data_IF_363885730901
#
_entry.id   IF_363885730901
#
_cell.length_a   1.000
_cell.length_b   1.000
_cell.length_c   1.000
_cell.angle_alpha   90.00
_cell.angle_beta   90.00
_cell.angle_gamma   90.00
#
_symmetry.space_group_name_H-M   'P 1'
#
loop_
_entity.id
_entity.type
_entity.pdbx_description
1 polymer ?
#
# COMPACT_ATOMS: atom_id res chain seq x y z
N UNK A 1 35.13 -30.28 17.86
CA UNK A 1 33.81 -29.92 17.75
C UNK A 1 33.48 -28.44 17.88
N UNK A 2 33.82 -28.00 16.78
CA UNK A 2 33.50 -26.67 16.30
C UNK A 2 31.90 -25.96 16.58
N UNK A 3 31.49 -25.01 18.26
CA UNK A 3 30.35 -24.44 17.92
C UNK A 3 29.66 -23.44 16.83
N UNK A 4 28.96 -23.82 16.22
CA UNK A 4 28.24 -22.98 14.79
C UNK A 4 27.42 -22.02 15.92
N UNK A 5 28.48 -20.70 16.07
CA UNK A 5 27.58 -20.01 17.00
C UNK A 5 26.61 -19.06 14.96
N UNK A 6 25.37 -19.87 15.49
CA UNK A 6 24.72 -19.43 14.32
C UNK A 6 24.22 -17.68 15.45
N UNK A 7 25.32 -16.73 14.17
CA UNK A 7 25.06 -14.83 14.48
C UNK A 7 23.52 -14.92 14.29
N UNK A 8 23.14 -14.71 14.70
CA UNK A 8 21.39 -13.99 14.65
C UNK A 8 21.43 -12.78 13.41
N UNK A 9 21.20 -12.90 12.28
CA UNK A 9 21.46 -11.60 11.35
C UNK A 9 20.22 -10.80 11.85
N UNK A 10 20.72 -9.60 12.40
CA UNK A 10 19.77 -8.63 13.16
C UNK A 10 19.43 -7.42 12.03
N UNK A 11 18.46 -7.05 12.00
CA UNK A 11 17.76 -6.03 10.65
C UNK A 11 17.47 -5.34 11.69
N UNK A 12 17.69 -3.78 11.34
CA UNK A 12 16.81 -2.49 11.89
C UNK A 12 15.92 -1.73 10.72
N UNK A 13 14.51 -2.12 11.31
CA UNK A 13 13.51 -1.61 9.85
C UNK A 13 13.38 0.33 10.32
N UNK A 14 13.35 1.28 9.74
CA UNK A 14 12.89 2.83 10.12
C UNK A 14 11.61 2.76 9.53
N UNK A 15 10.80 3.58 10.15
CA UNK A 15 9.46 4.20 9.02
C UNK A 15 9.09 5.17 10.13
N UNK A 16 8.92 6.42 8.95
CA UNK A 16 8.17 7.93 10.02
C UNK A 16 6.98 7.53 10.21
N UNK A 17 6.25 7.43 9.13
CA UNK A 17 4.62 7.40 8.87
C UNK A 17 3.52 7.18 10.22
N UNK A 18 3.72 6.01 10.14
CA UNK A 18 2.91 5.46 11.14
C UNK A 18 3.92 4.32 11.77
N UNK A 19 3.08 4.40 13.07
CA UNK A 19 3.65 3.06 14.28
C UNK A 19 3.44 1.65 13.76
N UNK A 20 4.43 1.15 13.71
CA UNK A 20 3.69 -0.57 14.31
C UNK A 20 3.48 -1.09 15.20
N UNK A 21 2.60 -2.08 15.75
CA UNK A 21 1.75 -2.84 14.45
C UNK A 21 1.10 -1.94 13.42
N UNK A 22 0.39 -0.76 13.63
CA UNK A 22 -0.92 -0.18 12.79
C UNK A 22 -0.21 -0.12 11.30
N UNK A 23 1.19 -0.14 10.95
CA UNK A 23 1.49 0.03 9.69
C UNK A 23 1.58 -1.47 9.49
N UNK A 24 0.47 -1.66 8.77
CA UNK A 24 0.55 -3.21 8.37
C UNK A 24 1.69 -3.83 7.13
N UNK A 25 1.99 -3.10 6.29
CA UNK A 25 3.04 -3.10 5.42
C UNK A 25 4.70 -3.94 6.14
N UNK A 26 4.73 -2.74 6.83
CA UNK A 26 6.15 -2.64 7.80
C UNK A 26 5.77 -3.89 8.69
N UNK A 27 5.18 -4.26 9.38
CA UNK A 27 4.76 -5.37 10.58
C UNK A 27 4.29 -6.52 9.68
N UNK A 28 3.82 -6.75 8.60
CA UNK A 28 3.97 -7.93 8.05
C UNK A 28 5.41 -7.81 7.21
N UNK A 29 5.95 -7.44 7.04
CA UNK A 29 8.20 -7.46 6.81
C UNK A 29 8.45 -7.97 8.32
N UNK A 30 8.62 -6.92 9.19
CA UNK A 30 9.18 -7.37 10.34
C UNK A 30 8.91 -8.72 10.82
N UNK A 31 7.39 -8.79 11.18
CA UNK A 31 7.28 -10.22 11.41
C UNK A 31 7.85 -11.57 10.32
N UNK A 32 7.48 -11.57 9.06
CA UNK A 32 7.91 -12.31 8.59
C UNK A 32 9.49 -12.68 8.74
N UNK A 33 10.32 -11.65 8.20
CA UNK A 33 11.73 -11.68 8.58
C UNK A 33 11.94 -12.33 10.11
N UNK A 34 11.19 -11.92 11.10
CA UNK A 34 11.44 -12.67 12.54
C UNK A 34 10.90 -14.39 12.44
N UNK A 35 9.93 -14.67 11.48
CA UNK A 35 9.79 -16.35 11.31
C UNK A 35 10.20 -17.01 10.73
N UNK A 36 11.49 -16.29 9.83
CA UNK A 36 13.07 -17.21 9.05
C UNK A 36 13.91 -16.42 10.01
N UNK A 37 14.11 -16.56 11.25
CA UNK A 37 15.15 -16.72 11.94
C UNK A 37 15.70 -15.28 12.05
N UNK A 38 15.55 -14.09 11.33
CA UNK A 38 16.24 -12.77 11.38
C UNK A 38 15.70 -12.42 13.00
N UNK A 39 16.79 -11.87 13.62
CA UNK A 39 16.43 -10.56 14.84
C UNK A 39 16.10 -9.42 14.02
N UNK A 40 15.17 -9.44 14.39
CA UNK A 40 14.50 -7.64 13.66
C UNK A 40 14.32 -6.64 15.12
N UNK A 41 14.32 -5.08 14.65
CA UNK A 41 14.03 -4.02 15.13
C UNK A 41 13.18 -2.94 14.32
N UNK A 42 12.47 -2.65 15.14
CA UNK A 42 12.02 -1.23 14.57
C UNK A 42 11.85 -0.02 15.24
N UNK A 43 12.00 0.80 14.42
CA UNK A 43 12.05 2.22 14.85
C UNK A 43 10.98 2.86 14.52
N UNK A 44 9.56 3.64 14.86
CA UNK A 44 9.11 4.60 14.06
C UNK A 44 8.20 5.16 15.39
N UNK A 45 7.43 6.17 15.07
CA UNK A 45 6.78 7.41 15.92
C UNK A 45 5.80 6.44 16.41
N UNK A 46 5.63 7.20 17.84
CA UNK A 46 4.22 7.03 18.76
C UNK A 46 2.93 7.75 18.15
N UNK A 47 2.03 7.11 17.75
CA UNK A 47 0.58 7.48 17.29
C UNK A 47 -0.70 6.45 18.25
N UNK A 48 -1.54 7.17 18.31
CA UNK A 48 -2.63 6.64 18.68
C UNK A 48 -2.36 5.63 19.92
N UNK A 49 -2.61 4.57 19.89
CA UNK A 49 -2.43 3.39 20.73
C UNK A 49 -1.45 3.16 21.12
N UNK A 50 -0.36 3.32 20.28
CA UNK A 50 1.07 3.16 20.16
C UNK A 50 2.07 4.01 21.09
N UNK A 51 2.11 3.81 22.54
CA UNK A 51 2.28 5.11 23.29
C UNK A 51 3.62 4.68 23.92
N UNK A 52 3.93 3.22 24.52
CA UNK A 52 5.42 2.53 25.22
C UNK A 52 6.50 3.00 23.80
N UNK A 53 7.45 3.53 24.53
CA UNK A 53 8.85 3.99 24.00
C UNK A 53 9.34 2.91 23.62
N UNK A 54 9.28 1.61 24.37
CA UNK A 54 9.74 0.43 24.01
C UNK A 54 8.92 -0.65 24.07
N UNK A 55 8.84 -1.49 23.07
CA UNK A 55 7.84 -2.64 23.43
C UNK A 55 8.62 -4.26 22.50
N UNK A 56 8.13 -5.16 23.00
CA UNK A 56 8.44 -6.47 22.30
C UNK A 56 7.39 -6.82 22.09
N UNK A 57 7.17 -7.49 21.01
CA UNK A 57 5.81 -8.16 19.97
C UNK A 57 5.61 -8.92 18.96
N UNK A 58 5.56 -10.26 19.00
CA UNK A 58 5.65 -11.26 18.08
C UNK A 58 6.68 -11.45 18.18
N UNK A 59 7.94 -11.49 19.14
CA UNK A 59 9.78 -11.41 19.10
C UNK A 59 10.52 -9.72 18.07
N UNK A 60 10.14 -9.53 17.88
CA UNK A 60 10.17 -7.68 17.21
C UNK A 60 10.47 -6.34 18.08
N UNK A 61 11.63 -6.51 18.61
CA UNK A 61 11.93 -5.02 19.68
C UNK A 61 11.32 -3.72 18.79
N UNK A 62 10.62 -2.92 19.40
CA UNK A 62 10.00 -1.73 18.86
C UNK A 62 10.42 -0.60 19.90
N UNK A 63 11.11 0.64 19.20
CA UNK A 63 11.37 1.55 19.90
C UNK A 63 10.42 2.78 19.02
N UNK A 64 9.62 3.43 19.95
CA UNK A 64 8.68 4.55 19.14
C UNK A 64 9.35 5.89 20.16
N UNK A 65 9.57 6.80 19.20
CA UNK A 65 9.80 8.25 19.47
C UNK A 65 8.44 9.06 19.81
N UNK A 66 8.30 10.27 20.61
CA UNK A 66 7.19 10.64 20.81
C UNK A 66 7.38 11.84 19.32
N UNK A 67 6.15 11.98 19.09
CA UNK A 67 6.26 13.42 17.90
C UNK A 67 5.54 14.62 19.04
N UNK A 68 6.54 15.15 18.94
CA UNK A 68 6.56 16.21 19.81
C UNK A 68 5.60 17.70 18.90
N UNK A 69 6.21 17.46 17.38
CA UNK A 69 5.63 18.45 16.43
C UNK A 69 5.10 17.53 15.21
N UNK A 70 3.76 18.00 15.04
CA UNK A 70 2.90 17.56 14.16
C UNK A 70 3.07 18.94 12.63
N UNK A 71 3.67 18.81 11.65
CA UNK A 71 3.33 19.58 10.84
C UNK A 71 1.99 19.84 10.46
N UNK A 72 1.33 20.88 11.05
CA UNK A 72 0.02 21.57 10.33
C UNK A 72 0.06 22.13 9.64
N UNK A 73 1.19 23.07 9.08
CA UNK A 73 1.29 24.47 8.57
C UNK A 73 2.92 24.37 7.67
N UNK A 74 2.64 24.52 6.31
CA UNK A 74 3.86 25.01 5.59
C UNK A 74 5.13 24.35 5.51
N UNK A 75 6.01 24.47 4.77
CA UNK A 75 7.17 23.78 4.34
C UNK A 75 7.94 23.57 5.50
N UNK A 76 8.45 24.60 5.76
CA UNK A 76 9.33 25.15 7.39
C UNK A 76 8.70 24.05 8.32
N UNK A 77 7.60 23.78 8.60
CA UNK A 77 6.73 23.12 9.73
C UNK A 77 7.45 21.54 9.41
N UNK A 78 6.80 20.94 8.21
CA UNK A 78 7.61 20.01 7.60
C UNK A 78 8.89 19.26 7.75
N UNK A 79 9.70 20.74 7.27
CA UNK A 79 11.44 20.37 7.48
C UNK A 79 11.67 20.34 9.48
N UNK A 80 11.09 20.87 9.77
CA UNK A 80 11.44 20.70 11.31
C UNK A 80 10.91 19.60 11.84
N UNK A 81 10.00 18.67 11.63
CA UNK A 81 9.35 17.38 12.22
C UNK A 81 10.61 16.28 11.15
N UNK A 82 10.59 16.32 10.01
CA UNK A 82 11.63 15.62 9.49
C UNK A 82 12.97 15.59 10.08
N UNK A 83 13.31 16.80 10.36
CA UNK A 83 14.99 16.83 11.06
C UNK A 83 14.61 16.24 12.68
N UNK A 84 13.94 16.46 12.96
CA UNK A 84 13.60 15.79 14.57
C UNK A 84 13.05 14.19 14.49
N UNK A 85 12.55 13.79 13.43
CA UNK A 85 12.03 12.35 13.29
C UNK A 85 13.57 11.78 12.51
N UNK A 86 14.27 12.58 12.33
CA UNK A 86 16.00 12.20 11.71
C UNK A 86 16.75 11.46 12.55
N UNK A 87 16.87 12.74 14.11
CA UNK A 87 17.51 12.97 14.96
C UNK A 87 17.06 12.20 15.66
N UNK A 88 15.94 11.80 16.34
CA UNK A 88 15.07 10.41 17.02
C UNK A 88 15.79 9.29 16.93
N UNK A 89 15.51 8.88 15.06
CA UNK A 89 15.50 7.79 14.54
C UNK A 89 17.51 7.49 14.71
N UNK A 90 18.06 8.26 14.54
CA UNK A 90 19.23 8.14 14.66
C UNK A 90 20.36 7.53 16.07
N UNK A 91 19.33 8.34 17.18
CA UNK A 91 19.58 7.81 18.59
C UNK A 91 18.99 6.63 18.70
N UNK A 92 17.89 6.59 18.37
CA UNK A 92 17.04 4.70 18.83
C UNK A 92 18.48 4.03 17.83
N UNK A 93 18.64 4.10 16.95
CA UNK A 93 19.46 3.40 16.21
C UNK A 93 20.89 2.93 16.47
N UNK A 94 21.54 4.05 17.15
CA UNK A 94 22.60 4.06 18.39
C UNK A 94 22.07 3.26 19.10
N UNK A 95 21.57 3.33 19.62
CA UNK A 95 20.73 2.55 20.95
C UNK A 95 20.67 1.15 20.78
N UNK A 96 20.01 0.73 19.64
CA UNK A 96 19.32 -0.67 19.17
C UNK A 96 21.03 -1.25 18.90
N UNK A 97 21.77 -0.49 18.27
CA UNK A 97 23.14 -1.27 17.79
C UNK A 97 23.87 -1.49 18.78
N UNK A 98 23.76 -0.64 20.06
CA UNK A 98 24.63 -0.99 20.84
C UNK A 98 24.45 -2.13 21.82
N UNK A 99 22.82 -2.89 22.04
CA UNK A 99 22.35 -3.49 22.28
C UNK A 99 22.24 -5.01 21.54
N UNK A 100 22.08 -4.93 20.44
CA UNK A 100 22.07 -5.72 19.34
C UNK A 100 22.59 -5.21 17.93
N UNK A 101 24.10 -5.39 17.32
CA UNK A 101 24.32 -5.03 16.17
C UNK A 101 23.36 -5.62 15.36
N UNK A 102 22.97 -4.81 14.22
CA UNK A 102 22.36 -5.02 13.30
C UNK A 102 23.62 -4.86 12.08
N UNK A 103 23.31 -5.74 11.11
CA UNK A 103 23.83 -6.13 9.65
C UNK A 103 23.04 -5.07 8.77
N UNK A 104 21.93 -5.13 8.65
CA UNK A 104 21.06 -4.19 7.49
C UNK A 104 20.35 -3.14 8.43
N UNK A 105 19.70 -2.08 7.56
CA UNK A 105 19.08 -1.11 7.55
C UNK A 105 18.05 -1.08 6.86
N UNK A 106 16.99 -1.34 6.97
CA UNK A 106 15.59 -1.34 5.94
C UNK A 106 14.91 0.23 5.98
N UNK A 107 14.94 0.88 5.30
CA UNK A 107 14.74 2.17 5.65
C UNK A 107 13.29 2.46 4.61
N UNK A 108 11.92 2.77 4.91
CA UNK A 108 11.09 2.86 4.37
C UNK A 108 10.77 4.78 4.12
N UNK A 109 10.45 5.22 2.98
CA UNK A 109 10.09 6.25 2.59
C UNK A 109 8.26 6.24 2.64
N UNK A 110 7.60 7.55 3.04
CA UNK A 110 8.84 8.67 3.20
C UNK A 110 9.07 8.58 4.77
N UNK A 111 10.30 9.77 4.79
CA UNK A 111 11.33 10.43 3.85
C UNK A 111 12.63 9.61 2.80
N UNK A 112 12.32 10.26 2.06
CA UNK A 112 13.93 10.20 1.22
C UNK A 112 14.67 10.50 1.79
N UNK A 113 15.29 10.54 2.63
CA UNK A 113 16.24 10.98 4.02
C UNK A 113 17.22 10.35 4.66
N UNK A 114 16.54 8.67 4.93
CA UNK A 114 17.35 8.08 6.09
C UNK A 114 18.63 7.47 5.28
N UNK A 115 18.86 7.34 3.99
CA UNK A 115 20.22 6.81 3.39
C UNK A 115 21.67 7.83 3.80
N UNK A 116 21.25 8.93 4.29
CA UNK A 116 22.24 9.73 5.51
C UNK A 116 22.58 9.36 6.37
N UNK A 117 21.57 8.23 6.92
CA UNK A 117 21.54 7.73 8.29
C UNK A 117 22.48 6.51 8.10
N UNK A 118 21.99 5.64 7.32
CA UNK A 118 22.35 4.43 6.59
C UNK A 118 24.11 4.31 6.69
N UNK A 119 24.29 5.64 5.98
CA UNK A 119 25.63 6.13 5.16
C UNK A 119 26.28 5.51 6.48
N UNK A 120 25.76 6.42 7.78
CA UNK A 120 26.76 6.66 9.16
C UNK A 120 27.29 5.31 9.35
N UNK A 121 26.31 4.16 9.28
CA UNK A 121 27.00 2.44 9.70
C UNK A 121 27.51 1.73 8.59
N UNK A 122 27.17 2.43 7.32
CA UNK A 122 28.59 1.76 6.33
C UNK A 122 29.59 1.42 6.54
N UNK A 123 31.05 2.12 7.53
CA UNK A 123 31.86 1.97 7.97
C UNK A 123 32.20 0.87 9.15
N UNK A 124 30.78 0.19 9.41
CA UNK A 124 30.91 -0.84 10.68
C UNK A 124 30.31 -1.98 9.39
N UNK A 125 30.04 -2.29 8.31
CA UNK A 125 29.66 -3.23 7.51
C UNK A 125 28.19 -3.73 6.98
N UNK A 126 27.32 -2.03 8.04
CA UNK A 126 26.32 -2.52 7.41
C UNK A 126 25.44 -2.36 6.16
N UNK A 127 25.02 -3.02 5.96
CA UNK A 127 24.14 -2.69 4.80
C UNK A 127 22.63 -1.85 4.32
N UNK A 128 22.08 -1.68 3.60
CA UNK A 128 21.51 -0.52 3.48
C UNK A 128 20.22 -1.06 2.64
N UNK A 129 18.78 -1.44 2.64
CA UNK A 129 17.80 -1.38 1.87
C UNK A 129 16.94 -0.43 1.85
N UNK A 130 16.66 -0.14 0.84
CA UNK A 130 15.87 1.07 0.72
C UNK A 130 14.04 0.60 0.39
N UNK A 131 13.26 1.00 0.92
CA UNK A 131 11.93 0.57 0.38
C UNK A 131 10.93 1.34 0.68
N UNK A 132 10.71 1.19 -1.03
CA UNK A 132 10.27 2.43 -1.85
C UNK A 132 8.48 2.62 -1.80
N UNK A 133 8.03 2.68 -1.00
CA UNK A 133 6.32 2.85 -0.44
C UNK A 133 5.86 3.76 -1.65
N UNK A 134 6.19 4.99 -1.62
CA UNK A 134 5.55 5.87 -2.38
C UNK A 134 6.81 6.97 -3.19
N UNK A 135 5.87 7.20 -4.31
CA UNK A 135 6.62 7.95 -5.25
C UNK A 135 6.39 9.78 -4.61
N UNK A 136 7.39 10.18 -3.55
CA UNK A 136 7.35 11.49 -3.36
C UNK A 136 7.44 12.96 -4.13
N UNK A 137 7.85 12.68 -5.45
CA UNK A 137 7.76 13.45 -6.34
C UNK A 137 6.50 13.90 -6.76
N UNK A 138 6.06 12.34 -7.23
CA UNK A 138 4.57 12.54 -8.08
C UNK A 138 3.32 12.66 -7.34
N UNK A 139 3.33 11.93 -5.59
CA UNK A 139 2.75 12.75 -4.53
C UNK A 139 2.48 13.93 -4.65
N UNK A 140 3.53 14.91 -4.53
CA UNK A 140 3.51 16.04 -4.16
C UNK A 140 3.32 16.95 -5.49
N UNK A 141 3.24 16.35 -6.52
CA UNK A 141 2.19 17.29 -8.08
C UNK A 141 0.67 16.52 -7.77
N UNK A 142 0.13 15.56 -7.35
CA UNK A 142 -1.03 15.05 -7.02
C UNK A 142 -1.43 15.97 -6.11
N UNK A 143 -0.86 16.65 -5.33
CA UNK A 143 -1.37 17.69 -4.45
C UNK A 143 -1.44 19.12 -4.92
N UNK A 144 -1.68 19.35 -5.95
CA UNK A 144 -1.67 20.55 -6.68
C UNK A 144 -0.21 21.42 -6.72
N UNK A 145 0.31 20.87 -6.56
CA UNK A 145 1.93 21.58 -6.36
C UNK A 145 3.03 21.42 -8.11
N UNK A 146 4.03 22.51 -7.94
CA UNK A 146 4.49 22.73 -8.78
C UNK A 146 5.35 21.27 -9.31
N UNK A 147 5.75 20.61 -10.54
CA UNK A 147 6.70 19.86 -11.03
C UNK A 147 8.09 20.42 -11.46
N UNK A 148 7.88 21.52 -11.55
CA UNK A 148 9.07 22.82 -12.00
C UNK A 148 9.76 23.21 -11.10
N UNK A 149 9.39 23.34 -9.48
CA UNK A 149 9.94 23.86 -8.31
C UNK A 149 11.22 23.25 -8.03
N UNK A 150 11.73 24.23 -7.13
CA UNK A 150 12.80 23.97 -6.71
C UNK A 150 12.47 22.57 -5.56
N UNK A 151 11.60 22.67 -5.06
CA UNK A 151 11.50 21.21 -3.70
C UNK A 151 10.99 20.00 -4.65
N UNK A 152 10.39 20.35 -5.65
CA UNK A 152 10.07 18.72 -6.54
C UNK A 152 11.73 18.57 -6.89
N UNK A 153 12.65 19.35 -7.17
CA UNK A 153 13.90 19.00 -7.91
C UNK A 153 14.09 18.55 -6.52
N UNK A 154 14.02 19.13 -5.61
CA UNK A 154 15.04 18.17 -3.89
C UNK A 154 14.55 16.54 -4.19
N UNK A 155 13.29 16.71 -3.92
CA UNK A 155 12.41 15.04 -3.63
C UNK A 155 12.90 14.47 -4.53
N UNK A 156 13.11 14.95 -6.07
CA UNK A 156 13.61 13.76 -6.80
C UNK A 156 14.97 14.08 -6.85
N UNK A 157 16.09 14.74 -6.47
CA UNK A 157 17.09 14.17 -5.88
C UNK A 157 17.29 13.48 -4.71
N UNK A 158 16.97 13.71 -3.90
CA UNK A 158 16.59 12.98 -2.51
C UNK A 158 16.22 11.38 -3.19
N UNK A 159 14.97 11.19 -3.62
CA UNK A 159 14.96 10.31 -3.92
C UNK A 159 15.85 9.55 -4.61
N UNK A 160 16.82 10.24 -5.81
CA UNK A 160 17.77 9.21 -6.15
C UNK A 160 19.16 9.51 -5.76
N UNK A 161 19.18 9.79 -4.62
CA UNK A 161 20.41 9.69 -3.53
C UNK A 161 20.02 8.26 -2.41
N UNK A 162 18.79 8.03 -2.36
CA UNK A 162 18.12 7.19 -1.55
C UNK A 162 18.31 5.95 -2.39
N UNK A 163 17.92 5.67 -3.83
CA UNK A 163 18.03 4.70 -4.20
C UNK A 163 19.49 4.14 -4.69
N UNK A 164 20.81 5.40 -5.23
CA UNK A 164 21.77 4.94 -5.28
C UNK A 164 22.35 4.54 -4.57
N UNK A 165 22.37 4.97 -2.63
CA UNK A 165 23.00 4.78 -1.73
C UNK A 165 22.82 3.26 -1.55
N UNK A 166 21.61 2.75 -1.86
CA UNK A 166 20.85 1.56 -1.12
C UNK A 166 21.84 0.55 -2.01
N UNK A 167 22.13 -1.15 -1.17
CA UNK A 167 22.27 -2.07 -1.58
C UNK A 167 21.40 -2.48 -2.35
N UNK A 168 20.10 -2.74 -1.78
CA UNK A 168 18.57 -3.33 -2.40
C UNK A 168 18.09 -2.02 -2.40
N UNK A 169 16.97 -1.99 -3.47
CA UNK A 169 15.74 -1.08 -3.60
C UNK A 169 14.97 -2.61 -3.69
N UNK A 170 13.79 -1.98 -2.85
CA UNK A 170 12.23 -2.84 -2.59
C UNK A 170 11.62 -2.19 -3.09
N UNK A 171 10.66 -2.27 -3.70
CA UNK A 171 9.73 -1.76 -4.92
C UNK A 171 8.44 -1.93 -4.67
N UNK A 172 7.14 -1.20 -4.58
CA UNK A 172 6.06 -2.48 -4.09
C UNK A 172 5.12 -2.64 -5.36
N UNK A 173 6.22 -2.79 -6.35
CA UNK A 173 4.86 -2.57 -7.92
C UNK A 173 6.03 -2.65 -9.12
N UNK A 174 5.55 -2.75 -10.29
CA UNK A 174 6.22 -3.07 -11.33
C UNK A 174 6.75 -1.10 -11.82
N UNK A 175 5.66 -0.67 -11.60
CA UNK A 175 5.77 1.14 -11.65
C UNK A 175 6.90 1.89 -10.88
N UNK A 176 7.00 0.80 -9.69
CA UNK A 176 8.03 1.58 -9.21
C UNK A 176 9.52 1.22 -9.19
N UNK A 177 9.61 -0.07 -9.44
CA UNK A 177 10.87 -0.66 -10.39
C UNK A 177 11.20 0.27 -11.39
N UNK A 178 10.28 0.20 -12.56
CA UNK A 178 10.19 1.19 -13.74
C UNK A 178 10.99 2.47 -13.23
N UNK A 179 10.83 3.33 -12.12
CA UNK A 179 10.89 4.58 -11.26
C UNK A 179 12.52 3.90 -10.93
N UNK A 180 13.03 3.06 -10.38
CA UNK A 180 13.90 2.60 -9.68
C UNK A 180 15.11 2.79 -10.93
N UNK A 181 14.71 2.19 -11.86
CA UNK A 181 15.58 1.66 -13.01
C UNK A 181 15.76 3.51 -13.84
N UNK A 182 14.77 3.70 -14.11
CA UNK A 182 15.12 5.05 -15.31
C UNK A 182 15.56 6.11 -14.37
N UNK A 183 14.80 6.40 -13.28
CA UNK A 183 15.15 7.54 -12.48
C UNK A 183 16.08 7.35 -11.58
N UNK A 184 16.31 6.53 -10.48
CA UNK A 184 17.53 6.04 -9.92
C UNK A 184 19.02 5.45 -10.96
N UNK A 185 18.53 5.01 -11.90
CA UNK A 185 19.70 4.49 -12.79
C UNK A 185 20.15 3.26 -12.00
N UNK A 186 19.19 1.61 -11.65
CA UNK A 186 19.72 1.29 -10.30
C UNK A 186 19.04 0.05 -11.51
N UNK A 187 20.48 -1.03 -11.76
CA UNK A 187 20.72 -2.28 -12.31
C UNK A 187 19.09 -3.21 -12.01
N UNK A 188 18.88 -4.02 -12.44
CA UNK A 188 17.48 -4.72 -12.34
C UNK A 188 18.05 -5.98 -11.08
N UNK A 189 19.25 -6.67 -11.04
CA UNK A 189 19.65 -7.66 -10.17
C UNK A 189 19.63 -6.96 -8.52
N UNK A 190 19.81 -5.30 -8.53
CA UNK A 190 19.41 -4.38 -7.13
C UNK A 190 17.81 -4.11 -7.33
N UNK A 191 17.15 -4.58 -7.45
CA UNK A 191 15.96 -4.42 -7.35
C UNK A 191 14.64 -5.73 -7.70
N UNK A 192 13.93 -5.69 -6.46
CA UNK A 192 13.03 -6.86 -5.93
C UNK A 192 11.66 -6.52 -5.95
N UNK A 193 10.54 -6.65 -6.30
CA UNK A 193 9.14 -6.11 -6.30
C UNK A 193 8.98 -6.68 -4.98
N UNK A 194 8.30 -6.47 -4.09
CA UNK A 194 7.46 -7.14 -2.91
C UNK A 194 6.56 -6.07 -2.95
N UNK A 195 5.24 -6.75 -3.27
CA UNK A 195 3.45 -6.09 -2.95
C UNK A 195 3.22 -6.36 -1.69
N UNK A 196 2.44 -5.23 -1.30
CA UNK A 196 1.33 -5.27 -0.45
C UNK A 196 0.53 -6.25 -0.51
N UNK A 197 -0.44 -6.94 0.43
CA UNK A 197 -1.36 -7.45 0.23
C UNK A 197 -1.62 -8.52 1.33
N UNK A 198 -2.89 -8.85 1.38
CA UNK A 198 -3.18 -9.64 2.89
C UNK A 198 -2.85 -10.98 2.57
N UNK A 199 -2.53 -11.77 3.81
CA UNK A 199 -2.61 -13.36 3.93
C UNK A 199 -3.42 -14.02 2.89
N UNK A 200 -2.69 -15.22 2.43
CA UNK A 200 -4.05 -16.27 1.89
C UNK A 200 -4.88 -16.46 2.24
N UNK A 201 -4.99 -16.65 3.65
CA UNK A 201 -6.14 -17.39 5.19
C UNK A 201 -7.05 -16.00 4.20
N UNK A 202 -6.98 -15.17 4.15
CA UNK A 202 -8.43 -14.38 3.78
C UNK A 202 -9.29 -14.63 2.80
N UNK A 203 -8.74 -15.66 1.80
CA UNK A 203 -9.57 -16.08 1.08
C UNK A 203 -10.53 -17.37 1.02
N UNK A 204 -10.23 -17.50 2.45
CA UNK A 204 -11.11 -18.81 3.12
C UNK A 204 -12.26 -18.66 4.31
N UNK A 205 -11.98 -17.17 4.55
CA UNK A 205 -12.92 -16.38 5.23
C UNK A 205 -14.18 -16.18 4.26
N UNK A 206 -15.56 -16.77 4.70
CA UNK A 206 -16.56 -16.38 4.59
C UNK A 206 -17.72 -15.83 5.76
N UNK A 207 -17.83 -14.97 6.03
CA UNK A 207 -18.21 -14.01 7.27
C UNK A 207 -19.69 -13.39 6.51
N UNK A 208 -19.66 -13.48 5.36
CA UNK A 208 -20.89 -12.92 4.87
C UNK A 208 -22.45 -12.75 5.79
N UNK A 209 -22.97 -11.73 5.43
CA UNK A 209 -23.96 -11.31 6.12
C UNK A 209 -25.38 -10.42 5.63
N UNK A 210 -26.00 -11.41 5.13
CA UNK A 210 -27.01 -10.06 4.37
C UNK A 210 -28.11 -9.28 4.68
N UNK A 211 -28.32 -9.50 5.95
CA UNK A 211 -28.68 -7.81 6.72
C UNK A 211 -27.72 -6.80 6.84
N UNK A 212 -26.51 -6.84 6.52
CA UNK A 212 -25.93 -5.67 5.81
C UNK A 212 -26.34 -5.11 4.65
N UNK A 213 -27.08 -5.57 3.87
CA UNK A 213 -27.78 -4.85 2.54
C UNK A 213 -29.09 -4.29 3.38
N UNK A 214 -29.66 -4.24 4.39
CA UNK A 214 -30.77 -3.68 4.81
C UNK A 214 -31.93 -3.41 4.00
N UNK A 215 -31.99 -4.45 3.22
CA UNK A 215 -33.43 -4.56 2.54
C UNK A 215 -33.22 -4.62 1.45
N UNK A 216 -31.82 -4.09 0.72
CA UNK A 216 -32.00 -3.88 -0.94
C UNK A 216 -31.42 -5.28 -1.53
N UNK A 217 -31.61 -5.20 -2.36
CA UNK A 217 -31.22 -6.74 -3.30
C UNK A 217 -29.35 -6.53 -3.75
N UNK A 218 -28.62 -5.78 -4.09
CA UNK A 218 -27.81 -4.93 -4.23
C UNK A 218 -26.89 -4.49 -2.64
N UNK A 219 -25.67 -4.91 -2.70
CA UNK A 219 -24.30 -3.87 -1.76
C UNK A 219 -23.35 -3.73 -2.92
N UNK A 220 -23.04 -2.60 -2.89
CA UNK A 220 -21.94 -2.27 -3.79
C UNK A 220 -21.04 -1.73 -2.30
N UNK A 221 -19.28 -1.81 -2.58
CA UNK A 221 -18.74 -1.86 -1.02
C UNK A 221 -17.42 -1.01 -1.59
N UNK A 222 -17.26 0.50 -1.37
CA UNK A 222 -15.74 1.09 -0.60
C UNK A 222 -15.19 0.54 0.01
N UNK A 223 -13.52 0.21 -0.29
CA UNK A 223 -13.15 0.32 1.50
C UNK A 223 -11.84 1.06 0.86
N UNK A 224 -11.66 1.49 2.25
CA UNK A 224 -10.32 2.59 1.45
C UNK A 224 -10.40 3.64 3.11
N UNK A 225 -9.11 4.74 3.54
CA UNK A 225 -9.43 5.78 4.07
C UNK A 225 -10.08 6.45 3.10
N UNK A 226 -10.29 8.15 3.68
CA UNK A 226 -11.00 8.79 2.55
C UNK A 226 -10.50 10.01 2.64
N UNK A 227 -9.52 10.46 2.22
CA UNK A 227 -8.48 11.87 1.84
C UNK A 227 -9.23 12.07 0.25
N UNK A 228 -8.66 13.31 -0.12
CA UNK A 228 -8.49 13.71 -1.56
C UNK A 228 -8.20 13.77 -2.90
N UNK A 229 -7.76 12.76 -2.85
CA UNK A 229 -6.70 12.03 -3.34
C UNK A 229 -7.27 10.58 -3.91
N UNK A 230 -8.38 9.79 -2.69
CA UNK A 230 -9.50 8.44 -2.79
C UNK A 230 -10.65 8.39 -3.68
N UNK A 231 -10.90 9.67 -3.94
CA UNK A 231 -12.06 9.65 -5.52
C UNK A 231 -13.30 9.57 -4.84
N UNK A 232 -13.71 9.26 -3.42
CA UNK A 232 -14.65 9.06 -2.75
C UNK A 232 -15.96 10.21 -3.19
N UNK A 233 -15.77 11.76 -3.93
CA UNK A 233 -16.61 12.34 -4.38
C UNK A 233 -16.69 11.85 -5.93
N UNK A 234 -15.76 11.12 -6.59
CA UNK A 234 -15.98 10.74 -7.64
C UNK A 234 -16.99 9.54 -7.60
N UNK A 235 -16.70 8.33 -6.39
CA UNK A 235 -18.22 7.52 -6.27
C UNK A 235 -19.64 7.80 -6.13
N UNK A 236 -19.24 9.35 -5.33
CA UNK A 236 -20.81 9.69 -4.90
C UNK A 236 -21.37 10.78 -6.09
N UNK A 237 -20.65 11.25 -6.94
CA UNK A 237 -21.41 11.79 -8.14
C UNK A 237 -21.81 10.45 -8.92
N UNK A 238 -20.87 9.27 -9.06
CA UNK A 238 -21.67 8.33 -9.85
C UNK A 238 -22.39 7.84 -9.40
N UNK A 239 -22.98 7.24 -8.06
CA UNK A 239 -24.20 7.21 -7.31
C UNK A 239 -25.02 8.16 -7.70
N UNK A 240 -24.94 9.41 -7.80
CA UNK A 240 -25.87 10.57 -8.16
C UNK A 240 -26.45 9.64 -9.71
N UNK A 241 -25.74 9.78 -10.68
CA UNK A 241 -25.98 9.28 -12.16
C UNK A 241 -26.47 7.89 -11.99
N UNK A 242 -26.10 6.82 -11.12
CA UNK A 242 -26.75 5.63 -10.92
C UNK A 242 -28.15 5.81 -10.37
N UNK A 243 -28.50 6.54 -9.37
CA UNK A 243 -29.76 6.45 -9.32
C UNK A 243 -30.97 7.07 -10.36
N UNK A 244 -30.39 7.94 -11.09
CA UNK A 244 -31.04 8.51 -12.53
C UNK A 244 -30.88 7.48 -13.64
N UNK A 245 -30.67 6.54 -13.61
CA UNK A 245 -30.78 5.44 -14.36
C UNK A 245 -31.34 4.03 -13.85
N UNK A 246 -31.73 4.07 -12.67
CA UNK A 246 -32.26 2.32 -12.36
C UNK A 246 -33.21 3.03 -10.92
N UNK A 247 -33.82 1.79 -10.20
CA UNK A 247 -34.59 2.22 -9.31
C UNK A 247 -33.19 2.08 -7.84
N UNK A 248 -33.96 2.73 -6.97
CA UNK A 248 -32.98 2.42 -5.44
C UNK A 248 -32.93 0.75 -5.00
N UNK A 249 -32.54 0.16 -5.75
CA UNK A 249 -32.00 -1.31 -5.22
C UNK A 249 -30.50 -1.65 -4.88
N UNK A 250 -29.84 -0.23 -4.66
CA UNK A 250 -28.72 -0.69 -4.50
C UNK A 250 -27.71 -0.16 -3.00
N UNK A 251 -27.56 -0.52 -1.94
CA UNK A 251 -26.82 0.11 -1.22
C UNK A 251 -25.28 0.21 -1.05
N UNK A 252 -24.43 1.52 -1.18
CA UNK A 252 -23.33 1.39 -1.53
C UNK A 252 -22.91 1.55 -0.22
N UNK A 253 -22.19 0.99 0.73
CA UNK A 253 -21.70 0.85 1.61
C UNK A 253 -19.53 1.56 1.37
N UNK A 254 -19.69 2.47 2.27
CA UNK A 254 -18.38 3.29 2.73
C UNK A 254 -17.74 2.35 4.19
N UNK A 255 -16.80 1.52 3.48
CA UNK A 255 -16.02 0.74 4.52
C UNK A 255 -14.51 2.00 4.81
N UNK A 256 -14.49 2.21 6.18
CA UNK A 256 -13.18 2.79 5.83
C UNK A 256 -13.73 4.53 6.74
N UNK A 257 -12.69 5.62 7.00
CA UNK A 257 -12.44 6.93 7.62
C UNK A 257 -11.79 7.54 6.87
N UNK A 258 -11.51 8.77 7.70
CA UNK A 258 -10.73 9.50 6.97
C UNK A 258 -10.25 10.69 6.89
N UNK A 259 -10.09 11.94 6.99
CA UNK A 259 -9.79 13.34 7.34
C UNK A 259 -10.91 14.30 6.31
N UNK A 260 -11.56 13.41 4.99
CA UNK A 260 -12.29 14.12 4.43
C UNK A 260 -13.25 13.66 4.41
N UNK A 261 -13.87 12.05 5.87
CA UNK A 261 -15.02 11.58 5.73
C UNK A 261 -15.91 12.99 6.07
N UNK A 262 -15.80 13.65 6.87
CA UNK A 262 -17.38 14.70 7.53
C UNK A 262 -17.45 15.06 5.66
N UNK A 263 -16.59 15.71 5.08
CA UNK A 263 -17.16 16.63 4.13
C UNK A 263 -17.74 15.77 2.88
N UNK A 264 -17.18 14.37 3.06
CA UNK A 264 -17.99 13.27 2.21
C UNK A 264 -19.59 12.98 2.31
N UNK A 265 -19.31 12.70 3.56
CA UNK A 265 -21.12 13.09 4.51
C UNK A 265 -21.68 14.10 4.18
N UNK A 266 -21.59 15.21 3.91
CA UNK A 266 -21.98 16.42 3.24
C UNK A 266 -22.42 16.30 2.28
N UNK A 267 -21.48 16.01 1.09
CA UNK A 267 -21.87 15.83 0.03
C UNK A 267 -22.76 15.16 -0.55
N UNK A 268 -22.97 13.71 0.42
CA UNK A 268 -24.03 13.09 -0.22
C UNK A 268 -25.34 13.88 0.85
N UNK A 269 -25.16 14.22 1.51
CA UNK A 269 -26.53 14.99 1.73
C UNK A 269 -27.11 15.85 1.40
N UNK A 270 -26.18 16.54 0.57
CA UNK A 270 -26.71 17.72 -0.62
C UNK A 270 -27.02 16.65 -1.78
N UNK A 271 -26.53 15.88 -2.13
CA UNK A 271 -26.77 15.22 -3.26
C UNK A 271 -28.38 14.42 -3.05
N UNK A 272 -28.58 14.31 -2.01
CA UNK A 272 -30.39 13.53 -1.28
C UNK A 272 -29.31 11.85 -1.36
N UNK A 273 -28.12 11.37 -1.58
CA UNK A 273 -28.20 10.11 -1.69
C UNK A 273 -28.13 9.71 -0.19
N UNK A 274 -28.37 10.13 0.90
CA UNK A 274 -28.82 9.14 2.45
C UNK A 274 -29.37 7.93 2.64
N UNK A 275 -30.45 8.11 1.27
CA UNK A 275 -31.27 6.09 1.64
C UNK A 275 -30.28 5.25 1.18
N UNK A 276 -29.48 5.61 -0.06
CA UNK A 276 -28.90 4.41 -0.37
C UNK A 276 -27.38 4.29 -0.46
N UNK A 277 -26.39 5.20 0.71
CA UNK A 277 -25.75 5.50 0.96
C UNK A 277 -25.02 5.30 2.64
N UNK A 278 -24.01 4.09 3.11
CA UNK A 278 -23.75 4.43 4.28
C UNK A 278 -22.32 4.04 4.67
N UNK A 279 -21.85 5.22 5.67
CA UNK A 279 -20.85 5.52 6.54
C UNK A 279 -20.29 4.93 7.24
N UNK A 280 -19.85 3.65 7.58
CA UNK A 280 -19.58 3.13 8.96
C UNK A 280 -18.56 3.56 9.55
N UNK A 281 -17.69 4.53 9.01
CA UNK A 281 -16.32 5.03 9.67
C UNK A 281 -15.19 3.71 9.42
N UNK A 282 -14.15 3.37 10.06
CA UNK A 282 -13.03 3.17 10.55
C UNK A 282 -13.67 1.68 11.22
N UNK A 283 -13.75 0.51 11.05
CA UNK A 283 -14.27 -0.84 11.80
C UNK A 283 -13.10 -1.96 11.59
N UNK A 284 -12.99 -2.90 13.01
CA UNK A 284 -12.32 -4.05 12.87
C UNK A 284 -12.39 -4.60 11.92
N UNK A 285 -11.12 -6.00 11.77
CA UNK A 285 -10.94 -6.43 10.75
C UNK A 285 -12.30 -7.36 10.55
N UNK A 286 -12.56 -7.63 11.24
CA UNK A 286 -14.00 -9.17 11.53
C UNK A 286 -15.17 -8.09 10.32
N UNK A 287 -15.43 -7.09 11.55
CA UNK A 287 -16.60 -5.97 10.39
C UNK A 287 -16.24 -6.12 8.64
N UNK A 288 -14.87 -6.04 8.27
CA UNK A 288 -14.57 -5.34 7.50
C UNK A 288 -14.65 -6.34 6.57
N UNK A 289 -14.07 -7.78 7.08
CA UNK A 289 -14.53 -8.94 6.82
C UNK A 289 -16.04 -9.20 5.67
N UNK A 290 -16.75 -8.87 7.00
CA UNK A 290 -18.16 -8.99 6.39
C UNK A 290 -18.45 -8.17 5.74
N UNK A 291 -17.93 -7.06 5.23
CA UNK A 291 -18.63 -6.14 4.54
C UNK A 291 -18.03 -6.51 2.98
N UNK A 292 -17.33 -6.96 3.03
CA UNK A 292 -16.41 -7.78 1.58
C UNK A 292 -16.71 -9.25 1.42
N UNK A 293 -17.37 -9.72 2.20
CA UNK A 293 -18.04 -11.11 2.19
C UNK A 293 -19.56 -11.14 1.19
N UNK A 294 -19.88 -10.01 2.31
CA UNK A 294 -21.49 -9.60 1.81
C UNK A 294 -21.44 -8.78 0.39
N UNK A 295 -20.60 -8.36 0.10
CA UNK A 295 -20.81 -7.23 -1.38
C UNK A 295 -21.13 -8.17 -2.58
N UNK A 296 -21.66 -7.32 -3.61
CA UNK A 296 -22.10 -7.92 -4.74
C UNK A 296 -20.92 -7.58 -5.80
N UNK A 297 -20.58 -6.14 -5.60
CA UNK A 297 -19.40 -5.64 -6.14
C UNK A 297 -18.73 -4.80 -5.33
N UNK A 298 -17.42 -4.69 -5.76
CA UNK A 298 -16.43 -3.80 -4.97
C UNK A 298 -16.36 -2.29 -5.86
N UNK A 299 -15.70 -1.21 -5.56
CA UNK A 299 -15.43 -0.45 -6.11
C UNK A 299 -14.25 0.47 -6.14
N UNK A 300 -13.23 0.81 -7.25
CA UNK A 300 -12.20 1.67 -6.89
C UNK A 300 -12.53 3.06 -7.70
N UNK A 301 -12.84 4.05 -7.06
CA UNK A 301 -12.91 5.62 -7.30
C UNK A 301 -11.53 6.60 -7.53
N UNK A 302 -10.87 5.75 -7.39
CA UNK A 302 -8.95 6.58 -7.00
C UNK A 302 -9.23 7.02 -8.63
N UNK A 303 -9.41 8.58 -9.03
CA UNK A 303 -9.00 8.91 -9.83
C UNK A 303 -7.59 8.68 -10.55
N UNK A 304 -7.58 8.87 -12.44
CA UNK A 304 -6.23 8.89 -12.98
C UNK A 304 -5.60 10.31 -12.67
N UNK A 305 -4.34 9.74 -11.75
CA UNK A 305 -2.96 11.05 -11.75
C UNK A 305 -2.14 10.22 -12.33
N UNK A 306 -1.34 10.66 -12.25
CA UNK A 306 0.02 10.53 -12.32
C UNK A 306 0.58 9.38 -11.29
N UNK A 307 0.20 9.99 -10.34
CA UNK A 307 0.56 9.14 -8.71
C UNK A 307 -0.36 7.79 -8.62
N UNK A 308 -1.68 7.77 -8.72
CA UNK A 308 -2.16 7.00 -8.91
C UNK A 308 -2.58 5.58 -9.53
N UNK A 309 -1.66 5.99 -10.88
CA UNK A 309 -1.93 5.36 -12.19
C UNK A 309 -0.53 4.54 -12.04
N UNK A 310 0.74 5.00 -11.10
CA UNK A 310 1.68 4.09 -10.50
C UNK A 310 1.88 3.28 -9.24
N UNK A 311 0.51 3.80 -8.40
CA UNK A 311 0.64 3.05 -7.30
C UNK A 311 -0.75 2.13 -7.36
N UNK A 312 -0.25 1.05 -6.54
CA UNK A 312 -0.58 -0.27 -6.11
C UNK A 312 -1.94 0.22 -5.07
N UNK A 313 -3.50 0.42 -5.61
CA UNK A 313 -4.58 0.48 -4.63
C UNK A 313 -4.73 -0.88 -4.16
N UNK A 314 -4.61 -0.77 -2.17
CA UNK A 314 -4.67 -1.96 -1.90
C UNK A 314 -5.76 -3.04 -1.85
N UNK A 315 -6.57 -1.90 -1.73
CA UNK A 315 -7.85 -2.16 -1.77
C UNK A 315 -8.60 -3.33 -2.72
N UNK A 316 -7.81 -3.06 -3.71
CA UNK A 316 -8.05 -3.94 -5.10
C UNK A 316 -7.59 -5.51 -4.89
N UNK A 317 -6.71 -5.86 -4.42
CA UNK A 317 -5.65 -6.86 -3.70
C UNK A 317 -6.70 -7.27 -2.82
N UNK A 318 -7.47 -6.54 -1.39
CA UNK A 318 -8.36 -7.16 -0.73
C UNK A 318 -9.92 -7.62 -0.92
N UNK A 319 -10.37 -6.78 -2.12
CA UNK A 319 -11.47 -7.34 -3.12
C UNK A 319 -11.22 -8.60 -3.50
N UNK A 320 -10.38 -8.77 -4.83
CA UNK A 320 -9.35 -10.13 -5.13
C UNK A 320 -9.56 -11.03 -3.68
N UNK A 321 -8.87 -11.06 -2.88
CA UNK A 321 -8.81 -11.84 -2.13
C UNK A 321 -10.18 -12.62 -1.43
N UNK A 322 -11.53 -11.52 -1.45
CA UNK A 322 -12.55 -11.91 -0.87
C UNK A 322 -13.51 -12.37 -2.42
N UNK A 323 -12.77 -12.71 -3.46
CA UNK A 323 -13.50 -12.87 -4.45
C UNK A 323 -14.20 -12.13 -5.50
N UNK A 324 -14.45 -10.69 -5.00
CA UNK A 324 -15.47 -9.43 -5.12
C UNK A 324 -14.86 -9.06 -6.83
N UNK A 325 -16.04 -8.92 -7.68
CA UNK A 325 -16.29 -8.51 -9.23
C UNK A 325 -15.54 -6.96 -8.55
N UNK A 326 -14.85 -6.02 -9.40
CA UNK A 326 -14.36 -4.94 -9.09
C UNK A 326 -14.89 -3.76 -10.45
N UNK A 327 -15.40 -2.72 -9.58
CA UNK A 327 -15.21 -1.65 -10.78
C UNK A 327 -14.36 -0.41 -10.24
N UNK A 328 -13.62 -0.18 -11.50
CA UNK A 328 -12.46 0.64 -11.06
C UNK A 328 -12.03 1.77 -12.18
N UNK A 329 -11.91 2.60 -11.96
CA UNK A 329 -10.43 3.62 -13.17
C UNK A 329 -9.60 2.87 -13.02
N UNK A 330 -9.10 3.29 -14.89
CA UNK A 330 -8.59 2.69 -15.24
C UNK A 330 -6.99 3.41 -15.34
N UNK A 331 -6.32 2.61 -14.21
CA UNK A 331 -5.06 2.68 -13.55
C UNK A 331 -4.27 1.38 -14.44
N UNK A 332 -2.59 2.01 -14.50
CA UNK A 332 -2.35 0.77 -15.09
C UNK A 332 -1.72 -0.37 -13.83
N UNK A 333 -1.53 0.12 -12.97
CA UNK A 333 -1.31 -0.73 -11.53
C UNK A 333 -2.90 -1.75 -10.91
N UNK A 334 -4.22 -0.83 -11.52
CA UNK A 334 -5.35 -1.44 -11.25
C UNK A 334 -5.52 -2.82 -12.38
N UNK A 335 -4.93 -2.03 -13.58
CA UNK A 335 -4.99 -3.45 -14.86
C UNK A 335 -3.67 -4.47 -14.35
N UNK A 336 -2.79 -4.23 -14.28
CA UNK A 336 -1.81 -5.66 -13.20
C UNK A 336 -2.25 -5.66 -12.26
N UNK A 337 -3.33 -5.54 -11.32
CA UNK A 337 -3.65 -6.09 -9.91
C UNK A 337 -4.62 -6.97 -10.64
N UNK A 338 -5.90 -6.76 -10.64
CA UNK A 338 -6.57 -7.22 -11.07
C UNK A 338 -7.09 -7.78 -12.23
N UNK A 339 -6.26 -7.63 -12.81
CA UNK A 339 -6.69 -8.04 -14.71
C UNK A 339 -8.15 -8.68 -14.52
N UNK A 340 -8.72 -9.34 -15.05
CA UNK A 340 -10.30 -9.77 -15.31
C UNK A 340 -11.10 -9.94 -14.58
N UNK A 341 -10.48 -9.49 -13.09
CA UNK A 341 -11.26 -9.53 -11.84
C UNK A 341 -12.05 -8.42 -12.11
N UNK A 342 -11.53 -7.35 -12.57
CA UNK A 342 -12.21 -5.94 -13.20
C UNK A 342 -12.41 -5.36 -14.38
N UNK A 343 -13.78 -4.51 -13.81
CA UNK A 343 -14.31 -3.37 -15.04
C UNK A 343 -13.57 -2.11 -15.53
N UNK A 344 -12.75 -2.12 -16.27
CA UNK A 344 -11.80 -0.93 -16.04
C UNK A 344 -12.99 0.72 -16.76
N UNK A 345 -12.79 1.61 -15.88
CA UNK A 345 -13.65 2.81 -16.79
C UNK A 345 -12.96 3.63 -17.07
N UNK A 346 -12.72 4.48 -18.17
CA UNK A 346 -11.88 5.54 -18.64
C UNK A 346 -12.01 6.84 -17.98
N UNK A 347 -10.80 7.26 -17.96
CA UNK A 347 -10.70 8.75 -17.97
C UNK A 347 -11.43 9.81 -16.55
N UNK A 348 -11.58 9.20 -14.95
CA UNK A 348 -12.42 9.63 -14.71
C UNK A 348 -13.86 9.60 -14.87
N UNK A 349 -14.81 9.39 -15.96
CA UNK A 349 -15.98 9.16 -15.76
C UNK A 349 -16.65 8.67 -14.85
N UNK A 350 -17.19 9.65 -13.83
CA UNK A 350 -18.21 9.50 -13.00
C UNK A 350 -19.75 8.49 -13.45
N UNK A 351 -19.96 8.89 -14.91
CA UNK A 351 -21.15 8.23 -15.67
C UNK A 351 -21.27 7.07 -16.11
N UNK A 352 -19.81 6.87 -16.61
CA UNK A 352 -19.56 5.56 -16.89
C UNK A 352 -19.04 4.22 -15.82
N UNK A 353 -18.97 5.29 -14.99
CA UNK A 353 -18.68 4.37 -13.47
C UNK A 353 -20.14 3.79 -13.13
N UNK A 354 -20.97 4.73 -12.92
CA UNK A 354 -22.38 4.42 -12.91
C UNK A 354 -23.04 2.79 -13.50
N UNK A 355 -22.85 3.67 -14.95
CA UNK A 355 -22.96 2.17 -16.17
C UNK A 355 -22.36 0.89 -15.78
N UNK A 356 -21.55 0.52 -15.66
CA UNK A 356 -20.45 -0.31 -15.47
C UNK A 356 -20.91 -1.03 -13.64
N UNK A 357 -21.27 -0.33 -13.00
CA UNK A 357 -21.46 -0.80 -11.61
C UNK A 357 -22.97 -1.11 -11.84
N UNK A 358 -24.26 -0.53 -12.36
CA UNK A 358 -25.31 -1.17 -12.73
C UNK A 358 -25.10 -3.14 -13.97
N UNK A 359 -24.14 -2.51 -14.35
CA UNK A 359 -24.38 -3.68 -15.89
C UNK A 359 -23.93 -4.57 -15.09
N UNK A 360 -22.87 -4.74 -14.23
CA UNK A 360 -21.98 -6.02 -13.37
C UNK A 360 -23.00 -5.97 -12.62
N UNK A 361 -23.85 -5.46 -11.85
CA UNK A 361 -24.88 -6.09 -11.04
C UNK A 361 -26.07 -6.90 -11.27
N UNK A 362 -25.98 -6.20 -12.56
CA UNK A 362 -27.22 -7.23 -13.35
C UNK A 362 -27.01 -8.74 -13.93
N UNK A 363 -25.62 -8.64 -14.13
CA UNK A 363 -24.51 -9.81 -14.99
C UNK A 363 -24.43 -10.84 -13.87
N UNK A 364 -25.10 -11.58 -13.38
CA UNK A 364 -24.69 -12.40 -12.04
C UNK A 364 -23.90 -13.39 -12.87
N UNK A 365 -23.65 -14.20 -13.88
CA UNK A 365 -22.63 -15.09 -14.45
C UNK A 365 -21.50 -14.77 -14.70
N UNK A 366 -21.31 -12.99 -15.03
CA UNK A 366 -20.26 -12.09 -15.17
C UNK A 366 -19.58 -12.04 -13.90
N UNK A 367 -20.31 -11.71 -13.19
CA UNK A 367 -19.77 -11.55 -11.46
C UNK A 367 -18.70 -12.83 -11.12
N UNK A 368 -19.87 -14.16 -11.37
CA UNK A 368 -19.04 -15.59 -10.89
C UNK A 368 -17.96 -15.80 -11.90
N UNK A 369 -18.03 -15.61 -12.91
CA UNK A 369 -16.91 -15.93 -13.25
C UNK A 369 -15.49 -14.46 -13.15
N UNK A 370 -15.90 -13.56 -12.56
CA UNK A 370 -14.65 -12.62 -12.00
C UNK A 370 -14.71 -13.05 -10.97
N UNK A 371 -15.41 -13.45 -10.01
CA UNK A 371 -15.18 -14.14 -8.75
C UNK A 371 -14.00 -15.10 -8.54
N UNK A 372 -14.45 -15.99 -9.56
CA UNK A 372 -13.43 -17.03 -9.73
C UNK A 372 -12.16 -17.14 -9.91
N UNK A 373 -11.88 -15.80 -10.73
CA UNK A 373 -10.67 -15.17 -11.34
C UNK A 373 -10.01 -14.77 -10.40
N UNK A 374 -11.24 -13.41 -9.75
CA UNK A 374 -9.88 -13.24 -8.34
C UNK A 374 -9.36 -14.10 -7.90
N UNK A 375 -10.33 -14.82 -7.17
CA UNK A 375 -9.62 -15.49 -5.81
C UNK A 375 -8.46 -16.24 -6.47
N UNK A 376 -8.37 -17.07 -7.76
CA UNK A 376 -7.43 -18.06 -7.90
C UNK A 376 -6.03 -16.95 -7.79
N UNK A 377 -6.15 -15.44 -9.00
CA UNK A 377 -5.10 -14.87 -8.89
C UNK A 377 -4.77 -14.57 -7.76
N UNK A 378 -5.41 -14.23 -6.95
CA UNK A 378 -4.45 -13.89 -5.42
C UNK A 378 -4.38 -14.99 -4.66
N UNK A 379 -4.88 -16.07 -4.50
CA UNK A 379 -3.60 -17.22 -3.74
C UNK A 379 -1.98 -17.56 -4.55
N UNK A 380 -2.51 -17.55 -6.00
CA UNK A 380 -1.83 -17.77 -6.98
C UNK A 380 -0.20 -16.93 -6.91
N UNK A 381 -0.86 -15.13 -6.99
CA UNK A 381 0.20 -14.65 -7.43
C UNK A 381 0.28 -12.86 -6.47
N UNK A 382 -0.84 -12.76 -5.66
CA UNK A 382 -1.01 -11.43 -5.06
C UNK A 382 -0.92 -11.50 -3.70
N UNK A 383 -1.19 -13.13 -3.23
CA UNK A 383 -1.29 -12.99 -1.36
C UNK A 383 0.20 -12.64 -0.89
N UNK A 384 -0.06 -12.19 -0.03
CA UNK A 384 1.82 -11.99 0.79
C UNK A 384 2.42 -13.16 0.70
N UNK A 385 1.87 -13.99 1.05
CA UNK A 385 3.34 -15.23 1.30
C UNK A 385 4.32 -15.28 0.06
N UNK A 386 3.59 -14.88 -1.50
CA UNK A 386 4.12 -14.86 -2.77
C UNK A 386 5.47 -13.51 -2.36
N UNK A 387 5.08 -12.75 -1.58
CA UNK A 387 5.67 -11.22 -1.41
C UNK A 387 6.46 -11.48 -0.46
N UNK A 388 6.26 -12.28 0.54
CA UNK A 388 7.48 -12.62 1.54
C UNK A 388 8.65 -13.77 1.43
N UNK A 389 8.44 -14.72 -0.18
CA UNK A 389 9.18 -15.59 0.01
C UNK A 389 10.38 -14.67 -0.72
N UNK A 390 9.63 -13.55 -1.46
CA UNK A 390 11.10 -12.71 -2.34
C UNK A 390 11.57 -11.82 -1.06
N UNK A 391 11.25 -11.05 -0.19
CA UNK A 391 11.71 -10.65 0.76
C UNK A 391 12.80 -11.29 1.39
N UNK A 392 12.28 -12.54 1.79
CA UNK A 392 13.38 -13.49 2.58
C UNK A 392 14.88 -13.65 1.71
N UNK A 393 14.03 -14.10 0.17
CA UNK A 393 15.25 -14.57 -0.49
C UNK A 393 16.39 -13.00 -0.57
N UNK A 394 15.53 -11.75 -0.90
CA UNK A 394 16.60 -10.89 -0.59
C UNK A 394 17.12 -10.66 0.24
N UNK A 395 17.34 -11.09 1.37
CA UNK A 395 17.72 -10.94 2.96
C UNK A 395 18.94 -11.77 3.13
N UNK A 396 18.36 -12.87 2.66
CA UNK A 396 19.23 -13.89 2.77
C UNK A 396 20.44 -13.58 1.47
N UNK A 397 20.10 -13.31 0.04
CA UNK A 397 21.11 -12.72 -0.89
C UNK A 397 22.11 -11.63 -0.21
N UNK A 398 21.51 -10.44 0.18
CA UNK A 398 22.20 -9.77 0.53
C UNK A 398 22.81 -10.05 1.46
N UNK A 399 22.98 -10.93 2.98
CA UNK A 399 23.77 -11.03 4.19
C UNK A 399 24.56 -12.11 3.86
N UNK A 400 24.47 -13.34 3.25
CA UNK A 400 24.92 -14.73 3.16
C UNK A 400 25.65 -14.19 1.71
N UNK A 401 25.55 -14.07 0.46
CA UNK A 401 26.32 -13.64 -0.40
C UNK A 401 25.99 -15.47 -0.95
N UNK A 402 24.68 -15.70 -0.62
CA UNK A 402 24.46 -16.97 -1.13
C UNK A 402 23.47 -16.33 -2.70
N UNK A 403 23.77 -16.71 -4.09
CA UNK A 403 23.07 -16.43 -5.17
C UNK A 403 21.54 -17.42 -5.52
N UNK A 404 21.01 -16.97 -5.13
CA UNK A 404 19.36 -17.87 -5.34
C UNK A 404 18.98 -17.52 -7.00
N UNK A 405 19.15 -18.43 -7.69
CA UNK A 405 18.33 -18.29 -9.09
C UNK A 405 17.15 -18.01 -9.27
N UNK A 406 16.35 -17.67 -8.14
CA UNK A 406 15.14 -17.83 -7.94
C UNK A 406 14.53 -16.05 -8.31
N UNK A 407 15.53 -15.18 -8.05
CA UNK A 407 15.50 -13.66 -7.57
C UNK A 407 14.93 -13.06 -9.56
N UNK A 408 15.28 -13.80 -10.22
CA UNK A 408 15.55 -13.46 -11.69
C UNK A 408 14.24 -14.11 -12.07
N UNK A 409 13.32 -14.00 -12.12
CA UNK A 409 12.35 -14.48 -13.10
C UNK A 409 11.01 -13.64 -12.82
N UNK A 410 10.91 -12.68 -14.24
CA UNK A 410 9.78 -12.47 -14.43
C UNK A 410 8.67 -12.96 -14.50
N UNK A 411 7.51 -12.86 -14.13
CA UNK A 411 5.94 -13.73 -14.74
C UNK A 411 6.25 -14.11 -16.01
N UNK A 412 5.65 -15.15 -16.87
CA UNK A 412 5.38 -15.68 -17.82
C UNK A 412 4.73 -15.18 -18.58
N UNK A 413 4.31 -13.85 -18.07
CA UNK A 413 2.76 -12.97 -19.19
C UNK A 413 3.04 -11.69 -19.26
N UNK A 414 4.12 -11.41 -20.00
CA UNK A 414 4.59 -9.78 -20.48
C UNK A 414 4.34 -10.34 -21.98
N UNK A 415 2.86 -9.75 -23.09
CA UNK A 415 2.59 -9.57 -24.05
C UNK A 415 1.61 -8.66 -24.20
N UNK A 416 1.39 -8.07 -23.48
CA UNK A 416 0.18 -6.78 -24.02
C UNK A 416 1.13 -5.98 -24.66
N UNK A 417 1.03 -6.02 -26.15
CA UNK A 417 1.53 -4.84 -27.10
C UNK A 417 0.88 -4.38 -27.35
N UNK A 418 0.99 -2.96 -27.02
CA UNK A 418 0.64 -1.76 -26.91
C UNK A 418 0.32 -1.40 -28.35
N UNK A 419 -0.80 -1.97 -29.39
CA UNK A 419 -1.21 -1.98 -30.43
C UNK A 419 -1.93 0.06 -29.72
N UNK A 420 -0.97 1.33 -30.05
CA UNK A 420 -1.35 2.28 -30.24
C UNK A 420 -1.90 2.61 -31.52
N UNK A 421 -3.68 3.08 -31.88
CA UNK A 421 -4.29 3.31 -33.07
C UNK A 421 -3.37 5.03 -33.03
N UNK A 422 -3.07 5.52 -33.62
CA UNK A 422 -2.90 7.04 -34.49
C UNK A 422 -3.99 7.09 -35.35
N UNK A 423 -4.86 8.19 -34.65
CA UNK A 423 -5.18 9.32 -35.22
C UNK A 423 -6.23 10.21 -34.09
#
# INVERSE_FOLDING_TARGET
MSSNMNTKRNILIIVQNLPVPFDRRVWQEATSLRRHGFGVAVICPKKGKCTASYERLEDVDIYRYPLIYEANKGVIGYFVEFVYCWLASLWFALKAYAHRPFQAIHACNPPDTFFALALLFRPLGVRFVFDHHDLCPEMYVAKGRSRTGILYRGLVFLERMTMRSADVVIAVNESHRNVAQQRGGIADEKITVVRSGPRRGWADIDAGNPELKRGFRYMAVYLGEMCEQDGVDHLLRAIQYYRAITRDDTLFAFVGGGPDQPRMKAMAEEMDLGPVVHFTGRVPDEQLWTYLSTADVCVDPDPFTEWSNMSTMNKIIEYMAFGRPIVAFDLTENRRSAESAAVYVQGNDDAAMAHAIRELLLDGERRQKMSQFARTRFREELAWENSEERLIATYRHLLDGQLSKSIVRPSPRESVTTDNPSV
#
